data_IF_058957939515
#
_entry.id   IF_058957939515
#
_cell.length_a   1.000
_cell.length_b   1.000
_cell.length_c   1.000
_cell.angle_alpha   90.00
_cell.angle_beta   90.00
_cell.angle_gamma   90.00
#
_symmetry.space_group_name_H-M   'P 1'
#
loop_
_entity.id
_entity.type
_entity.pdbx_description
1 polymer ?
#
# COMPACT_ATOMS: atom_id res chain seq x y z
N UNK A 1 16.68 -10.53 0.36
CA UNK A 1 15.95 -9.13 0.20
C UNK A 1 14.77 -8.91 1.55
N UNK A 2 14.76 -7.82 2.11
CA UNK A 2 13.47 -7.68 3.29
C UNK A 2 12.87 -6.61 2.09
N UNK A 3 11.74 -6.73 1.70
CA UNK A 3 10.63 -5.68 1.22
C UNK A 3 10.43 -4.87 2.21
N UNK A 4 10.39 -3.41 1.85
CA UNK A 4 9.74 -2.30 3.06
C UNK A 4 9.07 -1.93 2.47
N UNK A 5 7.77 -1.30 2.94
CA UNK A 5 6.52 -0.33 2.95
C UNK A 5 7.28 1.15 3.47
N UNK A 6 7.53 1.87 2.30
CA UNK A 6 8.14 3.26 2.36
C UNK A 6 7.06 4.12 1.47
N UNK A 7 7.23 5.11 2.84
CA UNK A 7 6.49 6.16 2.90
C UNK A 7 7.67 7.51 1.89
N UNK A 8 6.82 7.97 1.33
CA UNK A 8 7.81 9.03 0.65
C UNK A 8 7.42 10.21 1.74
N UNK A 9 8.44 11.17 1.58
CA UNK A 9 7.78 12.68 2.85
C UNK A 9 8.78 13.45 2.51
N UNK A 10 7.80 14.94 2.64
CA UNK A 10 7.54 16.13 1.56
C UNK A 10 8.19 17.48 2.65
N UNK A 11 8.57 18.49 2.88
CA UNK A 11 8.70 19.27 3.30
C UNK A 11 8.35 20.76 2.03
N UNK A 12 7.41 21.17 1.89
CA UNK A 12 7.05 21.54 0.45
C UNK A 12 8.38 23.18 0.69
N UNK A 13 8.67 23.02 -0.36
CA UNK A 13 8.53 22.58 -1.88
C UNK A 13 9.75 21.49 -1.83
N UNK A 14 9.86 20.81 -1.28
CA UNK A 14 11.32 19.92 -0.94
C UNK A 14 10.81 18.27 -1.19
N UNK A 15 11.45 17.70 -1.35
CA UNK A 15 11.43 16.18 -1.03
C UNK A 15 12.33 16.00 0.29
N UNK A 16 12.19 15.40 1.01
CA UNK A 16 13.50 15.12 2.17
C UNK A 16 13.72 13.34 1.61
N UNK A 17 12.81 12.72 1.17
CA UNK A 17 13.38 11.37 1.07
C UNK A 17 12.15 10.33 1.97
N UNK A 18 12.53 9.16 2.04
CA UNK A 18 11.55 7.73 2.79
C UNK A 18 12.17 7.32 3.89
N UNK A 19 10.82 7.29 4.38
CA UNK A 19 10.70 6.60 5.21
C UNK A 19 10.27 4.68 5.41
N UNK A 20 11.16 4.16 6.38
CA UNK A 20 10.76 2.57 5.77
C UNK A 20 10.05 1.94 6.68
N UNK A 21 9.08 1.48 6.58
CA UNK A 21 8.68 0.46 7.83
C UNK A 21 8.69 -1.19 7.80
N UNK A 22 9.45 -1.71 8.94
CA UNK A 22 10.04 -2.74 8.23
C UNK A 22 9.45 -3.64 9.47
N UNK A 23 9.40 -5.01 9.44
CA UNK A 23 8.84 -5.68 10.52
C UNK A 23 9.59 -7.12 10.93
N UNK A 24 9.58 -6.63 12.62
CA UNK A 24 11.16 -7.63 13.00
C UNK A 24 10.43 -8.68 13.70
N UNK A 25 10.85 -9.90 14.43
CA UNK A 25 10.19 -10.37 15.72
C UNK A 25 10.43 -9.68 16.58
N UNK A 26 9.30 -9.72 17.66
CA UNK A 26 9.85 -9.00 18.54
C UNK A 26 11.00 -9.66 19.85
N UNK A 27 11.62 -9.25 20.30
CA UNK A 27 12.92 -9.58 20.99
C UNK A 27 14.19 -9.49 20.64
N UNK A 28 14.34 -9.47 19.03
CA UNK A 28 15.39 -9.45 18.30
C UNK A 28 16.03 -8.22 18.49
N UNK A 29 17.42 -8.00 18.72
CA UNK A 29 18.20 -6.98 18.17
C UNK A 29 17.80 -6.13 17.06
N UNK A 30 17.58 -4.76 17.36
CA UNK A 30 17.31 -3.84 15.57
C UNK A 30 18.57 -3.83 15.02
N UNK A 31 18.64 -3.90 13.68
CA UNK A 31 19.76 -3.78 12.66
C UNK A 31 20.14 -2.55 13.27
N UNK A 32 21.29 -2.13 12.56
CA UNK A 32 22.19 -0.63 12.42
C UNK A 32 21.26 -0.06 11.89
N UNK A 33 20.42 1.71 12.46
CA UNK A 33 19.90 2.62 11.85
C UNK A 33 18.08 2.07 12.13
N UNK A 34 18.01 1.19 12.31
CA UNK A 34 16.68 0.52 12.94
C UNK A 34 15.99 1.38 14.12
N UNK A 35 15.00 1.80 14.28
CA UNK A 35 14.38 2.28 15.54
C UNK A 35 12.72 1.62 15.51
N UNK A 36 12.24 1.76 16.47
CA UNK A 36 11.21 1.20 17.05
C UNK A 36 9.84 2.79 16.07
N UNK A 37 9.43 2.01 15.67
CA UNK A 37 8.19 2.80 14.65
C UNK A 37 7.74 4.05 15.67
N UNK A 38 7.85 5.04 15.05
CA UNK A 38 7.19 6.04 15.91
C UNK A 38 5.56 6.59 14.95
N UNK A 39 4.78 5.63 14.77
CA UNK A 39 3.24 6.20 13.96
C UNK A 39 3.03 8.02 14.22
N UNK A 40 3.92 8.95 13.34
CA UNK A 40 3.23 10.17 13.28
C UNK A 40 2.89 10.96 12.67
N UNK A 41 1.06 10.22 12.46
CA UNK A 41 -0.17 10.54 11.62
C UNK A 41 -1.02 11.08 13.10
N UNK A 42 -1.75 12.32 12.55
CA UNK A 42 -2.81 12.86 13.28
C UNK A 42 -4.11 11.38 13.24
N UNK A 43 -4.07 10.44 12.50
CA UNK A 43 -5.47 9.61 12.14
C UNK A 43 -4.96 8.24 13.02
N UNK A 44 -4.16 8.22 13.79
CA UNK A 44 -4.02 7.26 14.81
C UNK A 44 -4.88 6.16 14.69
N UNK A 45 -5.87 6.71 15.53
CA UNK A 45 -7.27 6.13 15.92
C UNK A 45 -7.87 5.33 15.06
N UNK A 46 -8.08 5.76 13.47
CA UNK A 46 -8.66 5.56 12.19
C UNK A 46 -8.01 4.70 11.83
N UNK A 47 -6.38 4.75 11.89
CA UNK A 47 -5.39 3.27 11.04
C UNK A 47 -5.51 2.38 11.90
N UNK A 48 -5.87 2.72 13.29
CA UNK A 48 -5.87 1.28 14.21
C UNK A 48 -7.44 0.55 13.79
N UNK A 49 -8.61 1.30 14.23
CA UNK A 49 -9.72 1.07 13.62
C UNK A 49 -9.54 0.00 12.32
N UNK A 50 -9.06 0.83 10.97
CA UNK A 50 -8.50 0.27 9.91
C UNK A 50 -7.92 -1.67 10.06
N UNK A 51 -7.02 -1.31 10.81
CA UNK A 51 -5.99 -2.61 11.30
C UNK A 51 -7.20 -3.26 11.59
N UNK A 52 -7.91 -3.34 12.89
CA UNK A 52 -8.87 -4.20 13.20
C UNK A 52 -10.05 -4.69 12.44
N UNK A 53 -10.44 -3.75 11.71
CA UNK A 53 -11.29 -4.80 10.50
C UNK A 53 -10.69 -5.52 9.57
N UNK A 54 -9.62 -4.95 8.73
CA UNK A 54 -8.53 -5.73 7.67
C UNK A 54 -7.82 -6.77 8.61
N UNK A 55 -7.06 -6.88 9.27
CA UNK A 55 -6.28 -7.50 10.31
C UNK A 55 -6.36 -7.80 11.30
N UNK A 56 -7.27 -8.03 11.95
CA UNK A 56 -7.30 -8.41 13.20
C UNK A 56 -6.21 -9.36 14.61
N UNK A 57 -5.92 -10.18 13.15
CA UNK A 57 -4.77 -11.52 13.49
C UNK A 57 -3.61 -10.63 13.85
N UNK A 58 -3.30 -9.20 13.20
CA UNK A 58 -2.07 -8.82 13.43
C UNK A 58 -1.66 -8.37 14.90
N UNK A 59 -2.61 -7.80 15.92
CA UNK A 59 -2.68 -7.71 17.06
C UNK A 59 -1.96 -8.32 17.67
N UNK A 60 -2.21 -10.05 17.49
CA UNK A 60 -1.88 -10.99 18.34
C UNK A 60 -0.50 -11.47 17.90
N UNK A 61 0.23 -10.81 16.77
CA UNK A 61 1.44 -11.44 16.09
C UNK A 61 2.67 -11.09 17.56
N UNK A 62 3.38 -11.68 17.41
CA UNK A 62 5.21 -11.78 17.90
C UNK A 62 6.08 -10.66 17.28
N UNK A 63 5.56 -10.20 16.34
CA UNK A 63 6.61 -9.10 15.21
C UNK A 63 5.89 -7.68 15.75
N UNK A 64 7.29 -6.78 15.70
CA UNK A 64 6.90 -5.16 15.54
C UNK A 64 7.53 -4.82 14.50
N UNK A 65 7.04 -3.59 14.21
CA UNK A 65 7.03 -2.79 13.40
C UNK A 65 8.26 -1.55 13.37
N UNK A 66 8.98 -1.74 13.18
CA UNK A 66 10.34 -0.71 13.15
C UNK A 66 10.48 0.42 11.55
N UNK A 67 11.65 1.18 12.26
CA UNK A 67 11.60 2.68 10.78
C UNK A 67 12.44 2.68 10.79
N UNK A 68 13.24 3.08 9.58
CA UNK A 68 14.36 3.44 8.83
C UNK A 68 14.33 4.67 8.02
N UNK A 69 15.15 5.58 8.13
CA UNK A 69 14.98 6.80 7.48
C UNK A 69 16.15 7.36 6.47
N UNK A 70 15.98 8.06 5.23
CA UNK A 70 16.88 8.16 4.38
C UNK A 70 17.79 9.45 5.36
N UNK A 71 16.83 10.31 5.86
CA UNK A 71 17.29 11.55 6.83
C UNK A 71 16.90 11.57 8.12
N UNK A 72 18.01 10.96 9.14
CA UNK A 72 16.86 10.08 9.98
C UNK A 72 16.95 11.42 11.26
N UNK A 73 17.85 12.92 11.26
CA UNK A 73 17.29 14.30 11.62
C UNK A 73 15.96 14.92 11.22
N UNK A 74 15.48 14.46 9.82
CA UNK A 74 14.32 15.35 9.16
C UNK A 74 12.86 14.61 10.18
N UNK A 75 12.41 15.46 10.16
CA UNK A 75 10.51 15.15 10.87
C UNK A 75 9.43 14.67 9.66
N UNK A 76 9.55 13.12 9.91
CA UNK A 76 8.60 12.44 9.23
C UNK A 76 7.17 12.33 10.11
N UNK A 77 6.28 13.21 9.30
CA UNK A 77 5.25 13.25 9.83
C UNK A 77 4.03 13.29 8.66
N UNK A 78 2.62 13.04 9.04
CA UNK A 78 1.72 13.05 8.43
C UNK A 78 1.11 11.89 8.16
N UNK A 79 -0.77 12.77 7.45
CA UNK A 79 -1.63 11.70 7.25
C UNK A 79 -0.80 10.51 5.55
N UNK A 80 -0.20 11.19 4.39
CA UNK A 80 0.22 10.30 4.04
C UNK A 80 0.83 9.21 4.34
N UNK A 81 1.89 8.89 5.36
CA UNK A 81 2.36 7.72 5.64
C UNK A 81 1.37 6.79 6.16
N UNK A 82 -0.30 6.85 6.38
CA UNK A 82 -0.92 6.13 6.95
C UNK A 82 -1.29 4.56 6.25
N UNK A 83 -1.30 4.56 4.82
CA UNK A 83 -1.41 3.79 3.96
C UNK A 83 0.15 2.58 4.20
N UNK A 84 1.24 2.75 4.13
CA UNK A 84 2.65 2.34 4.20
C UNK A 84 2.67 1.51 5.94
N UNK A 85 1.79 2.41 7.04
CA UNK A 85 1.82 1.59 8.41
C UNK A 85 0.61 0.72 8.41
N UNK A 86 -0.22 0.94 8.16
CA UNK A 86 -1.50 -0.19 7.79
C UNK A 86 -0.85 -1.41 6.98
N UNK A 87 -0.50 -1.56 5.63
CA UNK A 87 0.31 -2.71 5.09
C UNK A 87 1.75 -3.07 6.35
N UNK A 88 1.98 -2.61 7.13
CA UNK A 88 3.12 -2.67 7.73
C UNK A 88 2.65 -3.46 9.10
N UNK A 89 1.08 -3.16 9.50
CA UNK A 89 0.92 -3.85 10.25
C UNK A 89 0.22 -5.07 9.95
N UNK A 90 -0.53 -5.18 8.84
CA UNK A 90 -1.15 -6.27 8.58
C UNK A 90 0.05 -7.67 8.07
N UNK A 91 1.85 -6.94 7.70
CA UNK A 91 2.41 -7.70 7.25
C UNK A 91 3.40 -8.72 8.74
N UNK A 92 2.36 -8.29 10.01
CA UNK A 92 2.85 -8.39 11.14
C UNK A 92 2.48 -10.04 11.51
N UNK A 93 1.57 -10.19 11.12
CA UNK A 93 1.01 -11.35 11.23
C UNK A 93 0.51 -11.99 9.62
N UNK A 94 0.73 -11.33 8.42
CA UNK A 94 0.36 -11.61 7.02
C UNK A 94 1.62 -12.27 5.84
N UNK A 95 2.41 -13.36 5.39
CA UNK A 95 3.40 -13.07 4.56
C UNK A 95 2.71 -12.53 3.02
N UNK A 96 3.72 -11.55 2.51
CA UNK A 96 3.74 -10.90 1.21
C UNK A 96 4.17 -12.44 0.35
N UNK A 97 2.73 -11.92 -0.58
CA UNK A 97 2.79 -13.11 -1.86
C UNK A 97 4.47 -13.06 -2.44
N UNK A 98 4.45 -12.01 -2.47
CA UNK A 98 6.46 -11.91 -3.26
C UNK A 98 7.42 -11.65 -2.45
N UNK A 99 7.46 -12.01 -1.28
CA UNK A 99 8.34 -12.46 -0.19
C UNK A 99 9.75 -12.64 -0.91
N UNK A 100 9.68 -13.44 -1.53
CA UNK A 100 11.04 -14.27 -2.33
C UNK A 100 11.29 -13.96 -3.63
N UNK A 101 10.91 -12.27 -3.87
CA UNK A 101 11.23 -12.45 -5.21
C UNK A 101 12.55 -11.38 -4.95
N UNK A 102 13.54 -11.83 -6.11
CA UNK A 102 14.90 -11.59 -5.89
C UNK A 102 15.14 -9.87 -6.12
N UNK A 103 14.27 -9.19 -7.37
CA UNK A 103 13.80 -8.22 -7.69
C UNK A 103 12.78 -7.46 -6.63
N UNK A 104 12.39 -7.83 -6.05
CA UNK A 104 11.52 -6.92 -4.91
C UNK A 104 12.55 -5.87 -3.95
N UNK A 105 12.05 -4.52 -4.74
CA UNK A 105 12.71 -3.47 -4.19
C UNK A 105 11.42 -3.03 -2.96
N UNK A 106 11.47 -1.80 -2.45
CA UNK A 106 11.15 -1.28 -1.36
C UNK A 106 9.74 -1.24 -2.22
N UNK A 107 8.23 -1.20 -1.32
CA UNK A 107 6.59 -0.84 -1.94
C UNK A 107 6.33 0.80 -1.54
N UNK A 108 6.64 1.86 -2.61
CA UNK A 108 5.95 3.32 -2.08
C UNK A 108 5.05 3.19 -2.03
N UNK A 109 4.47 3.94 -1.05
CA UNK A 109 2.89 3.97 -0.44
C UNK A 109 2.80 5.25 -0.17
N UNK A 110 1.45 5.87 -0.61
CA UNK A 110 1.10 7.29 -0.42
C UNK A 110 -0.08 7.24 -0.06
N UNK A 111 -0.74 7.75 0.84
CA UNK A 111 -2.34 7.79 1.23
C UNK A 111 -2.88 8.23 2.86
N UNK A 112 -3.74 8.65 2.75
CA UNK A 112 -4.88 8.59 4.13
C UNK A 112 -5.80 7.70 4.43
N UNK A 113 -5.85 6.99 5.70
CA UNK A 113 -6.75 6.23 5.60
C UNK A 113 -7.98 6.67 6.77
N UNK A 114 -8.99 6.28 5.59
CA UNK A 114 -10.64 6.98 6.16
C UNK A 114 -11.32 6.27 6.57
N UNK A 115 -12.64 6.46 6.93
CA UNK A 115 -13.95 5.54 7.73
C UNK A 115 -15.13 6.06 6.92
N UNK A 116 -15.63 5.19 5.60
CA UNK A 116 -17.03 5.28 5.45
C UNK A 116 -17.62 4.63 5.90
N UNK A 117 -18.65 5.11 7.69
CA UNK A 117 -19.16 4.09 8.61
C UNK A 117 -17.99 2.72 9.07
N UNK A 118 -18.40 1.76 9.08
CA UNK A 118 -17.89 0.68 9.49
C UNK A 118 -16.36 0.29 8.01
N UNK A 119 -16.38 1.21 7.02
CA UNK A 119 -15.82 0.24 6.06
C UNK A 119 -14.42 1.31 5.46
N UNK A 120 -13.20 0.59 6.08
CA UNK A 120 -11.76 1.70 5.84
C UNK A 120 -11.84 1.71 4.53
N UNK A 121 -11.39 3.11 4.15
CA UNK A 121 -11.72 3.88 3.11
C UNK A 121 -9.72 4.34 2.59
N UNK A 122 -9.50 4.24 1.41
CA UNK A 122 -7.94 4.91 1.38
C UNK A 122 -8.43 6.20 0.83
N UNK A 123 -8.41 7.46 1.37
CA UNK A 123 -8.40 9.15 1.04
C UNK A 123 -7.11 9.49 0.45
N UNK A 124 -7.78 10.72 -0.60
CA UNK A 124 -6.41 11.45 -1.28
C UNK A 124 -5.45 12.06 0.38
N UNK A 125 -4.29 12.51 -0.21
CA UNK A 125 -3.43 13.14 0.62
C UNK A 125 -3.27 14.54 -0.50
N UNK A 126 -2.31 15.97 -0.09
CA UNK A 126 -2.58 16.94 -0.40
C UNK A 126 -1.56 16.60 -1.74
N UNK A 127 -2.67 17.28 -3.05
CA UNK A 127 -2.20 16.90 -4.26
C UNK A 127 -0.39 17.67 -4.38
N UNK A 128 -0.04 18.73 -3.86
CA UNK A 128 1.43 19.39 -3.96
C UNK A 128 2.68 18.58 -3.74
N UNK A 129 2.37 18.07 -2.30
CA UNK A 129 3.05 16.79 -1.53
C UNK A 129 3.01 15.43 -2.56
N UNK A 130 1.70 15.18 -3.05
CA UNK A 130 1.67 14.11 -4.15
C UNK A 130 2.56 14.00 -5.31
N UNK A 131 2.60 15.28 -5.89
CA UNK A 131 3.71 15.77 -7.73
C UNK A 131 5.02 15.87 -6.90
N UNK A 132 5.34 16.14 -5.88
CA UNK A 132 6.41 16.05 -5.10
C UNK A 132 6.85 14.20 -5.25
N UNK A 133 6.21 13.53 -4.87
CA UNK A 133 6.58 12.23 -4.42
C UNK A 133 6.81 11.57 -5.66
N UNK A 134 5.56 11.62 -6.61
CA UNK A 134 5.55 11.09 -7.91
C UNK A 134 6.82 11.39 -8.42
N UNK A 135 7.56 13.02 -8.84
CA UNK A 135 8.75 12.89 -9.47
C UNK A 135 9.23 12.26 -9.13
N UNK A 136 10.04 12.33 -7.77
CA UNK A 136 10.83 11.16 -7.48
C UNK A 136 11.00 9.98 -7.43
N UNK A 137 9.73 9.27 -7.50
CA UNK A 137 9.90 7.78 -7.83
C UNK A 137 10.20 7.21 -9.38
N UNK A 138 9.42 8.55 -10.18
CA UNK A 138 10.12 8.41 -11.52
C UNK A 138 11.37 9.03 -11.34
N UNK A 139 12.25 9.29 -11.09
CA UNK A 139 13.04 9.69 -11.32
C UNK A 139 14.25 8.08 -11.29
N UNK A 140 15.49 8.64 -12.33
CA UNK A 140 16.16 7.06 -12.14
C UNK A 140 17.18 6.11 -11.42
N UNK A 141 17.38 7.66 -10.10
CA UNK A 141 17.81 7.35 -8.94
C UNK A 141 16.78 6.34 -8.09
N UNK A 142 15.71 6.50 -8.15
CA UNK A 142 14.72 5.28 -7.57
C UNK A 142 14.37 4.40 -8.34
N UNK A 143 15.14 3.03 -7.59
CA UNK A 143 15.08 1.58 -8.08
C UNK A 143 14.14 0.97 -7.55
N UNK A 144 13.13 1.61 -6.80
CA UNK A 144 11.90 0.98 -6.39
C UNK A 144 10.77 1.14 -7.64
N UNK A 145 10.59 -0.18 -7.63
CA UNK A 145 9.13 -0.32 -9.33
C UNK A 145 7.94 -0.09 -9.07
N UNK A 146 7.51 0.09 -7.56
CA UNK A 146 5.84 -0.03 -7.24
C UNK A 146 5.81 1.19 -6.07
N UNK A 147 4.94 2.10 -6.88
CA UNK A 147 3.83 2.87 -6.07
C UNK A 147 2.74 2.72 -5.73
N UNK A 148 1.75 2.69 -4.72
CA UNK A 148 0.42 2.50 -4.17
C UNK A 148 0.44 3.72 -4.27
N UNK A 149 -1.05 4.01 -4.93
CA UNK A 149 -1.51 5.52 -4.49
C UNK A 149 -2.85 5.80 -4.53
N UNK A 150 -3.26 6.58 -3.79
CA UNK A 150 -5.13 6.90 -4.02
C UNK A 150 -5.44 7.04 -5.13
N UNK A 151 -6.44 6.66 -5.85
CA UNK A 151 -6.60 6.87 -7.36
C UNK A 151 -6.99 8.66 -7.62
N UNK A 152 -7.27 9.07 -6.76
CA UNK A 152 -7.49 10.52 -6.84
C UNK A 152 -6.75 11.36 -6.83
N UNK A 153 -5.38 11.57 -6.09
CA UNK A 153 -4.16 12.07 -6.45
C UNK A 153 -3.46 11.52 -7.76
N UNK A 154 -3.62 10.27 -8.75
CA UNK A 154 -3.89 10.21 -9.59
C UNK A 154 -4.69 11.27 -10.76
N UNK A 155 -5.61 11.13 -10.80
CA UNK A 155 -6.74 11.79 -11.76
C UNK A 155 -6.89 13.24 -11.76
N UNK A 156 -5.94 13.71 -10.41
CA UNK A 156 -6.13 15.30 -10.33
C UNK A 156 -5.02 15.82 -10.62
N UNK A 157 -3.44 14.86 -11.82
CA UNK A 157 -2.53 15.18 -12.07
C UNK A 157 -2.77 16.34 -13.37
N UNK A 158 -1.86 16.91 -13.86
CA UNK A 158 -2.11 18.01 -14.58
C UNK A 158 -1.44 17.27 -16.19
N UNK A 159 -2.24 17.11 -17.47
CA UNK A 159 -1.61 16.94 -18.25
C UNK A 159 -0.08 16.83 -18.95
N UNK A 160 0.31 17.50 -18.49
CA UNK A 160 2.00 17.67 -18.58
C UNK A 160 2.30 16.31 -17.78
N UNK A 161 2.32 16.19 -16.23
CA UNK A 161 2.75 15.09 -16.15
C UNK A 161 2.40 13.93 -16.42
N UNK A 162 0.89 13.52 -16.95
CA UNK A 162 0.49 12.71 -17.24
C UNK A 162 1.54 12.33 -18.41
N UNK A 163 1.95 13.12 -19.70
CA UNK A 163 2.57 12.95 -20.91
C UNK A 163 4.15 12.51 -20.45
N UNK A 164 4.75 12.99 -19.36
CA UNK A 164 5.80 12.34 -18.63
C UNK A 164 5.87 11.15 -17.98
N UNK A 165 4.83 10.26 -17.67
CA UNK A 165 4.83 9.09 -17.11
C UNK A 165 4.64 8.48 -18.22
N UNK A 166 3.58 8.61 -20.05
CA UNK A 166 3.26 8.01 -21.14
C UNK A 166 4.91 7.74 -21.30
N UNK A 167 5.96 9.07 -21.35
CA UNK A 167 7.49 9.00 -22.17
C UNK A 167 8.26 8.18 -21.44
N UNK A 168 8.32 7.82 -19.77
CA UNK A 168 9.38 6.84 -19.08
C UNK A 168 9.13 5.52 -19.13
N UNK A 169 7.35 5.12 -19.69
CA UNK A 169 7.01 3.69 -20.27
C UNK A 169 6.80 3.28 -18.88
N UNK A 170 6.13 3.73 -17.90
CA UNK A 170 5.70 3.50 -16.75
C UNK A 170 4.46 3.10 -16.86
N UNK A 171 4.12 1.69 -16.23
CA UNK A 171 2.93 1.05 -15.84
C UNK A 171 1.91 1.85 -15.37
N UNK A 172 1.09 2.09 -15.54
CA UNK A 172 -0.10 2.55 -14.78
C UNK A 172 -1.46 1.87 -14.81
N UNK A 173 -1.50 0.62 -13.17
CA UNK A 173 -2.76 -0.06 -13.11
C UNK A 173 -3.70 0.08 -12.31
N UNK A 174 -4.66 -0.67 -12.48
CA UNK A 174 -5.78 -0.68 -11.20
C UNK A 174 -5.57 -2.03 -10.67
N UNK A 175 -6.20 -1.92 -9.78
CA UNK A 175 -5.97 -3.03 -8.01
C UNK A 175 -6.27 -4.52 -9.26
N UNK A 176 -7.45 -4.04 -10.06
CA UNK A 176 -7.98 -5.34 -11.06
C UNK A 176 -6.93 -6.07 -11.65
N UNK A 177 -5.92 -4.70 -12.45
CA UNK A 177 -5.18 -5.18 -13.79
C UNK A 177 -4.31 -6.29 -12.84
N UNK A 178 -3.32 -5.22 -11.85
CA UNK A 178 -2.54 -5.61 -10.80
C UNK A 178 -2.81 -6.85 -10.51
N UNK A 179 -3.98 -7.60 -10.39
CA UNK A 179 -3.88 -8.99 -9.58
C UNK A 179 -4.02 -9.92 -10.37
N UNK A 180 -4.30 -9.80 -11.94
CA UNK A 180 -4.28 -10.35 -13.09
C UNK A 180 -2.82 -10.22 -13.39
N UNK A 181 -1.90 -10.01 -13.10
CA UNK A 181 -0.76 -10.07 -13.98
C UNK A 181 0.04 -11.21 -12.88
N UNK A 182 1.59 -11.82 -13.67
CA UNK A 182 1.43 -12.92 -13.17
C UNK A 182 2.66 -12.75 -12.07
N UNK A 183 2.77 -13.34 -10.80
CA UNK A 183 3.87 -12.75 -9.93
C UNK A 183 5.37 -12.84 -10.33
N UNK A 184 5.70 -13.10 -11.52
CA UNK A 184 7.14 -13.16 -11.91
C UNK A 184 7.75 -12.13 -12.53
N UNK A 185 6.62 -11.07 -13.22
CA UNK A 185 6.92 -10.01 -13.81
C UNK A 185 6.40 -8.63 -13.45
N UNK A 186 6.49 -8.45 -11.95
CA UNK A 186 5.51 -7.55 -11.18
C UNK A 186 6.76 -6.26 -11.08
N UNK A 187 7.87 -6.80 -10.87
CA UNK A 187 9.31 -5.79 -10.26
C UNK A 187 9.61 -5.49 -11.58
N UNK A 188 9.54 -5.78 -12.83
CA UNK A 188 10.05 -5.63 -14.29
C UNK A 188 10.17 -4.22 -14.55
N UNK A 189 9.05 -3.71 -14.30
CA UNK A 189 8.42 -2.18 -14.61
C UNK A 189 8.43 -1.68 -13.92
N UNK A 190 8.48 -0.11 -13.40
CA UNK A 190 7.99 0.90 -13.09
C UNK A 190 6.62 0.94 -12.92
N UNK A 191 5.40 0.60 -11.74
CA UNK A 191 4.17 1.13 -12.04
C UNK A 191 3.53 1.53 -11.17
N UNK A 192 2.98 2.54 -11.16
CA UNK A 192 1.75 3.05 -10.37
C UNK A 192 0.15 2.48 -10.43
N UNK A 193 0.55 1.97 -8.78
CA UNK A 193 -1.21 1.12 -8.74
C UNK A 193 -1.63 1.92 -7.85
N UNK A 194 -2.67 2.37 -8.68
CA UNK A 194 -4.07 3.09 -8.02
C UNK A 194 -4.88 2.49 -7.77
N UNK A 195 -5.11 2.89 -6.52
CA UNK A 195 -6.57 2.24 -5.65
C UNK A 195 -7.37 2.95 -5.32
N UNK A 196 -8.86 2.61 -5.79
CA UNK A 196 -10.13 3.27 -5.77
C UNK A 196 -10.41 3.62 -4.20
N UNK A 197 -10.98 4.08 -3.13
CA UNK A 197 -11.30 4.17 -1.97
C UNK A 197 -11.54 3.27 -1.28
N UNK A 198 -12.87 2.04 -1.80
CA UNK A 198 -13.06 1.29 -1.06
C UNK A 198 -12.43 -0.20 -1.18
N UNK A 199 -10.99 -0.13 -2.10
CA UNK A 199 -10.05 -1.46 -2.22
C UNK A 199 -9.60 -1.58 -1.27
N UNK A 200 -9.51 -1.07 -0.19
CA UNK A 200 -8.61 -1.50 0.57
C UNK A 200 -8.45 -2.99 1.47
N UNK A 201 -9.66 -3.33 0.88
CA UNK A 201 -9.81 -4.80 1.59
C UNK A 201 -9.71 -5.92 0.17
N UNK A 202 -9.65 -5.38 -0.71
CA UNK A 202 -8.75 -6.46 -1.65
C UNK A 202 -7.53 -6.16 -2.34
N UNK A 203 -6.92 -4.46 -1.60
CA UNK A 203 -5.63 -4.15 -1.28
C UNK A 203 -4.44 -5.26 -0.90
N UNK A 204 -5.21 -5.62 0.46
CA UNK A 204 -4.88 -6.41 1.33
C UNK A 204 -5.00 -7.77 0.92
N UNK A 205 -5.77 -8.76 0.53
CA UNK A 205 -5.89 -9.64 -0.69
C UNK A 205 -4.79 -9.94 -1.44
N UNK A 206 -4.41 -8.74 -2.16
CA UNK A 206 -3.34 -8.98 -3.35
C UNK A 206 -2.09 -9.08 -2.93
N UNK A 207 -2.15 -8.50 -1.84
CA UNK A 207 -0.48 -8.00 -1.20
C UNK A 207 -0.19 -9.56 -0.72
N UNK A 208 -0.69 -9.86 0.38
CA UNK A 208 -0.76 -10.66 1.36
C UNK A 208 -1.16 -12.51 1.20
N UNK A 209 -1.06 -13.22 1.69
CA UNK A 209 -1.34 -14.38 1.92
C UNK A 209 -2.50 -14.24 2.82
N UNK A 210 -3.25 -15.32 2.64
CA UNK A 210 -4.63 -15.39 3.81
C UNK A 210 -3.89 -16.02 4.83
N UNK A 211 -4.47 -15.85 6.33
CA UNK A 211 -3.69 -16.16 7.31
C UNK A 211 -4.05 -17.82 7.14
N UNK A 212 -3.05 -19.06 7.78
CA UNK A 212 -3.04 -19.87 7.75
C UNK A 212 -4.07 -20.90 8.81
N UNK A 213 -4.69 -20.27 9.37
CA UNK A 213 -5.90 -20.35 9.83
C UNK A 213 -7.01 -20.81 9.41
N UNK A 214 -6.93 -19.72 8.49
CA UNK A 214 -8.54 -19.09 7.44
C UNK A 214 -8.39 -20.51 6.93
N UNK A 215 -7.71 -21.46 6.67
CA UNK A 215 -7.89 -22.76 5.62
C UNK A 215 -8.60 -23.72 6.54
N UNK A 216 -8.05 -23.69 8.01
CA UNK A 216 -8.67 -24.59 8.94
C UNK A 216 -10.41 -24.42 9.04
N UNK A 217 -10.53 -23.33 8.91
CA UNK A 217 -11.83 -23.09 9.42
C UNK A 217 -13.11 -23.74 8.22
N UNK A 218 -12.13 -23.42 6.90
CA UNK A 218 -12.95 -23.66 5.39
C UNK A 218 -13.42 -24.89 5.06
N UNK A 219 -11.71 -25.85 5.71
CA UNK A 219 -11.72 -26.89 5.66
C UNK A 219 -12.84 -28.22 6.76
N UNK A 220 -12.91 -27.25 7.66
CA UNK A 220 -13.96 -28.03 8.40
C UNK A 220 -15.52 -27.76 8.47
N UNK A 221 -15.98 -26.87 7.72
CA UNK A 221 -17.45 -26.26 7.08
C UNK A 221 -17.89 -26.42 5.92
N UNK A 222 -17.87 -28.06 5.39
CA UNK A 222 -18.62 -28.94 4.82
C UNK A 222 -20.37 -28.32 5.19
N UNK A 223 -20.54 -27.48 5.46
CA UNK A 223 -21.47 -26.71 5.71
C UNK A 223 -21.92 -25.37 5.38
N UNK A 224 -22.73 -25.28 3.97
CA UNK A 224 -23.54 -24.38 3.35
C UNK A 224 -23.48 -22.65 3.87
N UNK A 225 -22.53 -22.02 3.65
CA UNK A 225 -22.92 -20.72 3.62
C UNK A 225 -23.06 -20.57 1.87
N UNK A 226 -23.78 -20.25 1.44
CA UNK A 226 -23.73 -19.61 -0.17
C UNK A 226 -22.93 -18.10 0.06
N UNK A 227 -21.72 -18.02 -0.92
CA UNK A 227 -21.34 -16.99 -1.44
C UNK A 227 -22.26 -15.87 -1.62
N UNK A 228 -22.67 -14.61 -0.85
CA UNK A 228 -23.55 -13.79 -1.62
C UNK A 228 -22.65 -12.38 -1.85
N UNK A 229 -21.61 -12.44 -1.40
CA UNK A 229 -20.53 -11.55 -1.78
C UNK A 229 -20.16 -11.29 -3.69
N UNK A 230 -20.01 -12.20 -4.17
CA UNK A 230 -19.51 -12.35 -5.49
C UNK A 230 -21.08 -11.53 -6.41
N UNK A 231 -22.20 -11.53 -6.15
CA UNK A 231 -22.89 -11.29 -7.04
C UNK A 231 -23.60 -9.55 -7.12
N UNK A 232 -22.99 -8.87 -6.13
CA UNK A 232 -22.93 -7.63 -6.32
C UNK A 232 -22.28 -7.01 -7.27
N UNK A 233 -20.82 -7.69 -7.14
CA UNK A 233 -20.21 -6.82 -8.25
C UNK A 233 -20.72 -7.21 -9.98
N UNK A 234 -21.42 -7.79 -9.82
CA UNK A 234 -21.66 -8.36 -11.80
C UNK A 234 -23.03 -7.12 -12.45
N UNK A 235 -23.38 -6.39 -11.76
CA UNK A 235 -24.28 -5.28 -11.75
C UNK A 235 -23.85 -3.90 -12.16
N UNK A 236 -22.51 -3.81 -11.60
CA UNK A 236 -21.81 -2.49 -12.07
C UNK A 236 -21.10 -2.02 -13.03
N UNK A 237 -20.88 -3.14 -14.12
CA UNK A 237 -19.86 -3.48 -14.93
C UNK A 237 -20.69 -2.83 -16.82
N UNK A 238 -22.49 -2.33 -16.65
CA UNK A 238 -22.73 -2.04 -17.54
C UNK A 238 -23.05 -0.40 -18.10
N UNK A 239 -22.25 0.16 -17.58
CA UNK A 239 -22.64 1.88 -17.17
C UNK A 239 -21.02 2.21 -17.79
N UNK A 240 -19.96 1.29 -17.88
CA UNK A 240 -18.27 2.67 -18.57
C UNK A 240 -18.14 2.11 -19.67
N UNK A 241 -18.86 1.73 -21.16
CA UNK A 241 -18.64 1.88 -22.11
C UNK A 241 -18.75 3.09 -22.92
N UNK A 242 -19.56 4.05 -22.82
CA UNK A 242 -19.92 5.49 -23.28
C UNK A 242 -18.71 6.51 -23.09
N UNK A 243 -17.93 6.87 -22.53
CA UNK A 243 -16.95 7.79 -22.71
C UNK A 243 -15.76 7.52 -23.08
N UNK A 244 -15.25 7.06 -24.28
CA UNK A 244 -14.37 6.50 -25.11
C UNK A 244 -14.84 6.92 -26.59
N UNK A 245 -15.18 7.86 -27.00
CA UNK A 245 -15.15 8.23 -28.71
C UNK A 245 -15.01 9.49 -28.96
#
# INVERSE_FOLDING_TARGET
MTIHFAYPNVMPPNFIGCGRFAVLKQGNALPPDYCKAVFNTPNKKIVNRAISLLAPDAFRSDRVICEIRDEPDQNYRGDSMDLAYLLSFIRCSRKLRFENDSQAGDLWCTGMIGMEGAIPILEGVDQHGFDLKLKHFLSEETEDQIFILPIINFRELTAERYEEIKKQKVRVLSLSQFRALSDRNIFETKTLLTILPHELSELTDVLFEKPADYQKICNQKTVCFHCSFADRHRRSMELFQDVCS
#
